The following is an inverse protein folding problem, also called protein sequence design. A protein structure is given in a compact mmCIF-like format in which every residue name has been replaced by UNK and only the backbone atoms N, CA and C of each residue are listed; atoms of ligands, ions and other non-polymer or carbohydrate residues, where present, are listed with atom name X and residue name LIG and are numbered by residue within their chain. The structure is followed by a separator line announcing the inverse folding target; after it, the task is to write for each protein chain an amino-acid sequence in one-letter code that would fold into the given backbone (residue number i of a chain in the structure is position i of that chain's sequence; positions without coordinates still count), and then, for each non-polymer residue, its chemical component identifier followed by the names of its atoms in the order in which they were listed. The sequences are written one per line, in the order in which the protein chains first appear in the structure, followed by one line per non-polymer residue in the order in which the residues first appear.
data_IF_793080622423
#
_entry.id   IF_793080622423
#
_cell.length_a   1.000
_cell.length_b   1.000
_cell.length_c   1.000
_cell.angle_alpha   90.00
_cell.angle_beta   90.00
_cell.angle_gamma   90.00
#
_symmetry.space_group_name_H-M   'P 1'
#
loop_
_entity.id
_entity.type
_entity.pdbx_description
1 polymer ?
#
# COMPACT_ATOMS: atom_id res chain seq x y z
N UNK A 1 14.45 -12.81 -9.50
CA UNK A 1 13.75 -12.19 -8.06
C UNK A 1 12.47 -12.58 -7.63
N UNK A 2 12.17 -13.07 -6.37
CA UNK A 2 10.88 -13.73 -5.96
C UNK A 2 10.55 -12.52 -6.14
N UNK A 3 9.27 -12.75 -6.21
CA UNK A 3 8.05 -11.54 -6.36
C UNK A 3 7.21 -11.82 -4.94
N UNK A 4 7.17 -11.47 -3.99
CA UNK A 4 6.87 -11.78 -2.51
C UNK A 4 5.96 -11.08 -2.36
N UNK A 5 5.41 -10.15 -3.23
CA UNK A 5 4.24 -9.19 -2.60
C UNK A 5 3.18 -9.50 -4.52
N UNK A 6 3.52 -10.30 -5.31
CA UNK A 6 3.17 -9.62 -6.55
C UNK A 6 3.75 -8.61 -7.16
N UNK A 7 3.15 -7.71 -8.41
CA UNK A 7 4.26 -6.97 -9.49
C UNK A 7 4.83 -5.65 -8.82
N UNK A 8 3.98 -5.10 -7.67
CA UNK A 8 4.41 -3.67 -6.80
C UNK A 8 5.19 -4.38 -5.53
N UNK A 9 5.81 -5.41 -5.65
CA UNK A 9 6.51 -5.71 -4.53
C UNK A 9 7.72 -4.51 -3.67
N UNK A 10 8.52 -3.88 -5.01
CA UNK A 10 9.44 -2.96 -4.61
C UNK A 10 8.42 -1.66 -4.01
N UNK A 11 7.28 -1.29 -4.28
CA UNK A 11 6.66 -0.14 -3.58
C UNK A 11 5.95 -0.78 -2.75
N UNK A 12 5.79 -2.12 -2.22
CA UNK A 12 5.29 -2.35 -0.91
C UNK A 12 6.80 -1.92 0.44
N UNK A 13 8.06 -3.04 -0.27
CA UNK A 13 8.97 -2.75 0.11
C UNK A 13 9.20 -1.29 0.89
N UNK A 14 9.27 -0.27 -0.04
CA UNK A 14 9.49 0.91 0.24
C UNK A 14 8.46 2.08 0.96
N UNK A 15 7.02 1.25 0.65
CA UNK A 15 5.66 1.51 2.02
C UNK A 15 6.55 1.12 3.88
N UNK A 16 6.70 -0.23 3.22
CA UNK A 16 7.25 -0.70 5.28
C UNK A 16 8.67 -0.20 5.64
N UNK A 17 9.80 0.28 4.89
CA UNK A 17 10.56 0.80 5.35
C UNK A 17 9.85 2.65 5.84
N UNK A 18 9.05 3.27 5.33
CA UNK A 18 8.70 4.78 5.73
C UNK A 18 7.66 4.85 7.10
N UNK A 19 6.98 3.71 7.09
CA UNK A 19 6.27 3.47 8.40
C UNK A 19 6.75 3.51 9.76
N UNK A 20 8.37 2.65 9.49
CA UNK A 20 9.02 2.58 10.40
C UNK A 20 9.88 4.33 10.82
N UNK A 21 9.64 5.06 10.24
CA UNK A 21 10.32 6.61 9.94
C UNK A 21 9.08 7.64 10.64
N UNK A 22 7.70 7.15 10.61
CA UNK A 22 6.92 7.79 11.38
C UNK A 22 6.69 8.22 12.02
N UNK A 23 6.81 10.01 12.89
CA UNK A 23 6.55 10.39 13.73
C UNK A 23 5.37 10.07 14.60
N UNK A 24 5.56 10.26 16.12
CA UNK A 24 3.86 10.12 17.12
C UNK A 24 2.75 10.94 16.45
N UNK A 25 2.98 12.50 15.95
CA UNK A 25 2.22 12.94 15.44
C UNK A 25 1.86 12.57 13.90
N UNK A 26 2.64 11.90 13.02
CA UNK A 26 1.95 11.42 11.90
C UNK A 26 1.24 10.24 12.24
N UNK A 27 1.58 9.42 13.14
CA UNK A 27 0.81 8.41 13.78
C UNK A 27 -0.24 8.80 14.18
N UNK A 28 -0.58 9.48 15.17
CA UNK A 28 -1.95 10.28 15.27
C UNK A 28 -3.06 10.92 14.57
N UNK A 29 -1.86 11.51 13.58
CA UNK A 29 -2.71 12.24 11.96
C UNK A 29 -3.58 10.98 11.47
N UNK A 30 -2.54 10.23 11.04
CA UNK A 30 -3.15 8.92 10.39
C UNK A 30 -4.38 8.22 11.48
N UNK A 31 -4.51 8.36 12.04
CA UNK A 31 -5.69 6.95 13.35
C UNK A 31 -6.85 8.45 13.32
N UNK A 32 -6.83 9.45 13.27
CA UNK A 32 -8.30 10.19 13.33
C UNK A 32 -8.68 10.10 11.66
N UNK A 33 -7.56 10.55 10.63
CA UNK A 33 -7.89 10.63 9.29
C UNK A 33 -9.11 9.27 9.07
N UNK A 34 -8.27 8.07 9.16
CA UNK A 34 -8.78 7.16 9.19
C UNK A 34 -10.26 6.80 9.78
N UNK A 35 -10.31 7.21 11.17
CA UNK A 35 -11.72 7.09 11.65
C UNK A 35 -12.92 8.17 10.95
N UNK A 36 -12.49 9.09 9.88
CA UNK A 36 -13.07 10.23 9.56
C UNK A 36 -13.63 9.66 8.17
N UNK A 37 -12.78 8.50 7.41
CA UNK A 37 -13.33 7.75 6.51
C UNK A 37 -14.50 6.81 6.63
N UNK A 38 -15.05 6.85 5.95
CA UNK A 38 -16.68 6.44 5.80
C UNK A 38 -16.37 4.84 5.96
N UNK A 39 -16.56 3.78 6.64
CA UNK A 39 -16.45 2.60 6.60
C UNK A 39 -16.92 1.66 5.50
N UNK A 40 -18.04 2.04 4.54
CA UNK A 40 -19.02 1.68 3.66
C UNK A 40 -17.70 2.22 2.41
N UNK A 41 -17.06 2.87 2.30
CA UNK A 41 -16.38 3.61 1.50
C UNK A 41 -14.87 2.75 1.87
N UNK A 42 -14.44 2.24 2.76
CA UNK A 42 -13.40 1.27 2.64
C UNK A 42 -13.72 0.07 2.54
N UNK A 43 -14.93 -0.68 2.91
CA UNK A 43 -15.40 -1.77 2.61
C UNK A 43 -15.41 -1.62 1.11
N UNK A 44 -15.71 -0.52 0.26
CA UNK A 44 -15.95 -0.93 -1.18
C UNK A 44 -14.90 -1.00 -1.95
N UNK A 45 -13.95 -0.68 -1.14
CA UNK A 45 -12.41 -0.57 -2.29
C UNK A 45 -11.61 -1.98 -1.73
N UNK A 46 -12.11 -2.69 -0.42
CA UNK A 46 -12.18 -3.89 -0.51
C UNK A 46 -12.34 -5.00 -1.41
N UNK A 47 -14.07 -4.88 -1.17
CA UNK A 47 -14.48 -5.56 -2.43
C UNK A 47 -13.93 -5.31 -3.75
N UNK A 48 -13.53 -4.32 -4.10
CA UNK A 48 -12.76 -4.01 -5.44
C UNK A 48 -11.77 -4.47 -5.73
N UNK A 49 -10.95 -4.86 -4.17
CA UNK A 49 -9.71 -5.79 -3.99
C UNK A 49 -9.97 -7.43 -4.71
N UNK A 50 -10.96 -7.60 -3.65
CA UNK A 50 -11.45 -8.85 -3.76
C UNK A 50 -12.40 -9.08 -5.13
N UNK A 51 -12.91 -8.42 -6.17
CA UNK A 51 -13.51 -8.41 -7.62
C UNK A 51 -12.13 -8.50 -8.79
N UNK A 52 -11.13 -8.06 -8.58
CA UNK A 52 -10.14 -7.20 -9.34
C UNK A 52 -8.97 -8.45 -9.65
N UNK A 53 -9.14 -9.29 -8.02
CA UNK A 53 -7.73 -10.44 -8.34
C UNK A 53 -7.82 -11.81 -8.08
N UNK A 54 -6.80 -12.54 -8.44
CA UNK A 54 -7.66 -14.34 -8.37
C UNK A 54 -6.93 -14.24 -6.62
N UNK A 55 -7.37 -15.52 -6.40
CA UNK A 55 -7.16 -16.14 -4.90
C UNK A 55 -5.94 -16.08 -4.62
N UNK A 56 -4.60 -16.37 -5.69
CA UNK A 56 -3.23 -16.37 -5.32
C UNK A 56 -2.49 -15.29 -5.11
N UNK A 57 -3.56 -13.89 -6.25
CA UNK A 57 -3.18 -12.66 -5.91
C UNK A 57 -3.58 -12.12 -4.80
N UNK A 58 -4.66 -12.30 -4.16
CA UNK A 58 -5.59 -11.84 -2.79
C UNK A 58 -4.17 -12.41 -1.86
N UNK A 59 -3.94 -13.71 -1.63
CA UNK A 59 -2.99 -14.19 -0.72
C UNK A 59 -1.88 -13.16 -0.41
N UNK A 60 -1.32 -12.80 -1.75
CA UNK A 60 -0.01 -12.47 -1.49
C UNK A 60 -0.04 -10.45 -1.02
N UNK A 61 -1.74 -10.08 -1.59
CA UNK A 61 -1.56 -9.10 -0.98
C UNK A 61 -2.21 -8.83 0.83
N UNK A 62 -3.07 -9.84 0.89
CA UNK A 62 -3.10 -9.98 2.30
C UNK A 62 -1.81 -10.02 2.92
N UNK A 63 -1.00 -11.26 2.65
CA UNK A 63 0.88 -10.96 3.00
C UNK A 63 1.16 -9.63 3.35
N UNK A 64 1.42 -8.85 2.44
CA UNK A 64 1.52 -7.58 2.30
C UNK A 64 0.99 -6.82 3.31
N UNK A 65 0.09 -6.51 3.38
CA UNK A 65 -1.18 -6.10 4.47
C UNK A 65 -1.04 -6.38 5.93
N UNK A 66 -1.12 -7.71 6.28
CA UNK A 66 -0.29 -8.45 7.17
C UNK A 66 1.17 -7.41 8.06
N UNK A 67 1.95 -7.81 6.68
CA UNK A 67 3.55 -7.54 7.27
C UNK A 67 3.86 -5.79 7.79
N UNK A 68 2.82 -5.10 6.77
CA UNK A 68 2.46 -3.69 7.19
C UNK A 68 1.94 -3.46 8.42
N UNK A 69 0.46 -3.96 8.95
CA UNK A 69 0.15 -3.87 9.93
C UNK A 69 1.07 -3.98 11.45
N UNK A 70 2.19 -5.36 11.29
CA UNK A 70 2.62 -5.71 12.25
C UNK A 70 3.76 -4.49 11.87
N UNK A 71 4.29 -4.60 11.32
CA UNK A 71 5.41 -3.04 10.99
C UNK A 71 4.80 -1.52 11.89
N UNK A 72 3.53 -1.29 11.76
CA UNK A 72 2.46 -0.62 11.91
C UNK A 72 2.61 -0.47 13.76
N UNK A 73 2.34 -1.89 14.03
CA UNK A 73 2.43 -1.89 15.65
C UNK A 73 3.57 -2.12 16.50
N UNK A 74 4.95 -2.08 15.66
CA UNK A 74 5.93 -1.92 16.30
C UNK A 74 6.52 -0.44 16.31
N UNK A 75 6.16 -0.09 15.21
CA UNK A 75 6.58 1.55 15.16
C UNK A 75 5.28 2.55 16.33
N UNK A 76 4.53 2.22 16.27
CA UNK A 76 3.34 2.88 17.27
C UNK A 76 3.55 2.53 18.79
N UNK A 77 4.53 1.33 19.04
CA UNK A 77 4.67 0.53 20.20
C UNK A 77 6.02 2.02 21.18
N UNK A 78 6.85 1.63 19.88
CA UNK A 78 8.26 2.39 20.05
C UNK A 78 8.34 3.91 20.64
N UNK A 79 6.66 4.38 19.81
CA UNK A 79 6.32 6.00 20.31
C UNK A 79 5.10 6.00 21.63
N UNK A 80 4.80 4.51 21.88
CA UNK A 80 3.42 4.37 23.35
C UNK A 80 2.11 5.23 22.36
N UNK A 81 2.15 4.45 21.25
CA UNK A 81 0.56 5.20 20.56
C UNK A 81 0.18 3.69 20.44
N UNK A 82 -1.37 3.51 20.86
CA UNK A 82 -2.01 2.71 20.71
C UNK A 82 -3.26 2.42 20.20
N UNK A 83 -3.53 3.47 19.33
CA UNK A 83 -4.94 3.53 18.32
C UNK A 83 -4.84 2.36 17.55
N UNK A 84 -5.51 1.76 17.66
CA UNK A 84 -6.36 0.77 16.29
C UNK A 84 -6.61 1.19 14.99
N UNK A 85 -6.89 2.32 15.10
CA UNK A 85 -7.37 3.06 13.87
C UNK A 85 -5.69 3.09 12.77
N UNK A 86 -4.15 3.33 13.16
CA UNK A 86 -3.25 3.67 12.67
C UNK A 86 -2.96 2.37 12.18
N UNK A 87 -3.23 0.91 12.98
CA UNK A 87 -2.79 -0.19 12.13
C UNK A 87 -3.61 -0.54 10.73
N UNK A 88 -4.85 -0.15 11.34
CA UNK A 88 -5.41 -0.65 10.47
C UNK A 88 -5.91 0.16 9.14
N UNK A 89 -5.51 1.63 9.12
CA UNK A 89 -4.91 2.43 8.05
C UNK A 89 -3.72 2.02 7.15
N UNK A 90 -2.67 1.60 8.25
CA UNK A 90 -1.46 0.86 7.10
C UNK A 90 -2.15 -0.61 6.63
N UNK A 91 -2.70 -1.83 7.24
CA UNK A 91 -3.17 -2.20 6.57
C UNK A 91 -4.14 -2.26 4.83
N UNK A 92 -5.14 -1.39 5.21
CA UNK A 92 -5.74 -1.11 3.99
C UNK A 92 -4.81 -0.55 2.60
N UNK A 93 -3.94 0.99 3.56
CA UNK A 93 -3.41 1.37 2.24
C UNK A 93 -1.56 0.23 1.56
N UNK A 94 -1.54 -0.81 2.81
CA UNK A 94 -0.88 -1.65 2.29
C UNK A 94 -1.12 -2.55 0.82
N UNK A 95 -2.37 -3.09 1.36
CA UNK A 95 -3.27 -3.67 0.64
C UNK A 95 -3.50 -3.37 -1.11
N UNK A 96 -3.81 -1.54 -0.99
CA UNK A 96 -3.62 -0.70 -1.88
C UNK A 96 -2.87 -0.89 -2.60
N UNK A 97 -1.26 -0.69 -2.07
CA UNK A 97 0.09 -0.28 -2.81
C UNK A 97 0.23 -2.14 -3.67
N UNK A 98 0.11 -2.80 -2.96
CA UNK A 98 -0.05 -4.12 -3.48
C UNK A 98 -0.44 -4.05 -4.97
N UNK A 99 -2.20 -3.99 -4.52
CA UNK A 99 -2.70 -3.49 -5.95
C UNK A 99 -2.82 -3.07 -6.96
N UNK A 100 -2.46 -1.73 -6.60
CA UNK A 100 -2.43 -0.76 -7.52
C UNK A 100 -3.61 -0.06 -8.17
N UNK A 101 -3.36 0.13 -9.91
CA UNK A 101 -4.03 0.64 -10.40
C UNK A 101 -5.48 0.11 -10.62
N UNK A 102 -5.23 -0.86 -10.19
CA UNK A 102 -6.20 -2.31 -10.71
C UNK A 102 -7.82 -1.34 -9.49
N UNK A 103 -7.37 -1.16 -8.74
CA UNK A 103 -8.67 -0.52 -8.17
C UNK A 103 -9.05 1.07 -8.13
N UNK A 104 -8.40 1.70 -9.51
CA UNK A 104 -8.92 2.87 -9.91
C UNK A 104 -9.23 3.46 -8.50
N UNK A 105 -9.97 4.67 -8.45
CA UNK A 105 -10.20 5.67 -7.86
C UNK A 105 -10.17 4.75 -5.89
N UNK A 106 -10.51 3.63 -6.02
CA UNK A 106 -10.58 2.97 -4.61
C UNK A 106 -9.43 3.24 -3.97
N UNK A 107 -8.27 3.41 -4.84
CA UNK A 107 -7.24 3.17 -4.74
C UNK A 107 -6.76 4.38 -3.50
N UNK A 108 -7.12 5.96 -4.06
CA UNK A 108 -6.97 7.22 -2.67
C UNK A 108 -7.65 7.02 -1.62
N UNK A 109 -9.00 5.78 -1.97
CA UNK A 109 -9.59 5.90 -0.60
C UNK A 109 -8.92 5.24 0.63
N UNK A 110 -8.03 3.99 0.04
CA UNK A 110 -7.47 3.38 1.11
C UNK A 110 -6.33 3.52 1.45
N UNK A 111 -5.46 4.66 0.62
CA UNK A 111 -3.83 5.18 1.14
C UNK A 111 -4.30 6.69 1.44
N UNK A 112 -5.61 7.64 1.44
CA UNK A 112 -5.38 9.14 1.69
C UNK A 112 -5.19 9.29 3.34
N UNK A 113 -5.55 8.07 3.72
CA UNK A 113 -5.26 8.91 5.67
C UNK A 113 -3.38 9.06 5.41
N UNK A 114 -2.68 7.60 5.24
CA UNK A 114 -1.25 7.45 4.92
C UNK A 114 -0.60 8.12 3.87
N UNK A 115 -1.14 8.78 3.31
CA UNK A 115 -1.09 9.85 2.14
C UNK A 115 -0.83 11.04 2.25
N UNK A 116 -1.75 11.71 3.32
CA UNK A 116 -1.47 12.55 4.02
C UNK A 116 -0.20 13.57 4.49
N UNK A 117 1.05 12.16 4.88
CA UNK A 117 1.88 11.92 5.72
C UNK A 117 3.05 11.53 4.78
N UNK A 118 2.82 10.45 3.92
CA UNK A 118 3.60 10.00 3.04
C UNK A 118 3.03 10.55 1.45
N UNK A 119 3.37 11.35 1.02
CA UNK A 119 2.61 12.20 -0.09
C UNK A 119 2.73 11.75 -1.33
N UNK A 120 4.03 10.53 -1.80
CA UNK A 120 4.66 9.40 -2.48
C UNK A 120 3.23 8.79 -2.93
N UNK A 121 2.41 8.34 -1.92
CA UNK A 121 1.54 7.39 -2.01
C UNK A 121 -0.02 7.82 -2.83
N UNK A 122 0.51 9.16 -2.75
CA UNK A 122 -1.22 10.23 -3.60
C UNK A 122 -1.13 9.80 -5.21
N UNK A 123 -0.38 9.14 -5.79
CA UNK A 123 -0.11 8.38 -7.42
C UNK A 123 0.38 6.74 -7.32
N UNK A 124 -0.48 5.89 -7.82
CA UNK A 124 -0.09 4.84 -8.46
C UNK A 124 0.62 5.09 -9.41
N UNK A 125 1.87 4.69 -9.27
CA UNK A 125 3.01 4.21 -10.58
C UNK A 125 3.24 3.08 -10.68
N UNK A 126 2.60 1.71 -11.71
CA UNK A 126 2.93 0.76 -11.95
C UNK A 126 4.62 0.77 -11.88
N UNK A 127 5.24 -0.02 -11.12
CA UNK A 127 6.90 -0.74 -11.45
C UNK A 127 6.49 -1.20 -13.37
N UNK A 128 5.75 -0.48 -13.94
CA UNK A 128 6.13 -1.12 -15.42
C UNK A 128 7.17 -1.09 -16.52
N UNK A 129 8.42 -0.29 -15.85
CA UNK A 129 9.73 -0.31 -16.17
C UNK A 129 10.37 -1.65 -16.39
N UNK A 130 9.93 -2.68 -16.28
CA UNK A 130 10.84 -4.01 -17.16
C UNK A 130 9.71 -4.00 -18.20
N UNK A 131 8.79 -4.03 -18.59
CA UNK A 131 8.28 -4.42 -19.75
C UNK A 131 8.70 -3.23 -21.26
N UNK A 132 8.41 -1.81 -20.91
CA UNK A 132 8.98 -0.89 -21.58
C UNK A 132 10.38 -1.28 -22.01
N UNK A 133 11.29 -1.13 -20.75
CA UNK A 133 12.83 -1.25 -21.08
C UNK A 133 13.28 -2.56 -21.56
N UNK A 134 12.60 -3.30 -21.78
CA UNK A 134 12.98 -4.82 -22.16
C UNK A 134 12.50 -4.49 -23.65
N UNK A 135 11.30 -4.11 -23.66
CA UNK A 135 10.86 -3.81 -25.08
C UNK A 135 12.19 -2.86 -25.97
N UNK A 136 12.38 -1.87 -25.78
CA UNK A 136 13.11 -0.38 -25.73
C UNK A 136 14.84 -1.39 -26.58
N UNK A 137 15.45 -2.05 -25.40
CA UNK A 137 16.73 -3.27 -25.53
C UNK A 137 16.47 -3.88 -26.11
N UNK A 138 15.46 -4.84 -26.57
CA UNK A 138 15.43 -5.38 -28.03
C UNK A 138 15.64 -4.81 -29.62
N UNK A 139 14.95 -3.58 -29.32
CA UNK A 139 14.97 -2.76 -30.22
C UNK A 139 16.19 -2.16 -30.80
N UNK A 140 16.78 -1.35 -29.69
CA UNK A 140 17.67 -1.31 -29.96
C UNK A 140 19.43 -2.18 -30.49
N UNK A 141 19.48 -3.28 -30.24
CA UNK A 141 20.41 -3.86 -30.33
C UNK A 141 20.58 -4.86 -31.61
N UNK A 142 19.24 -4.26 -32.80
CA UNK A 142 19.20 -5.02 -34.11
C UNK A 142 19.37 -4.42 -35.05
N UNK A 143 20.72 -3.39 -35.40
CA UNK A 143 21.17 -2.38 -36.36
C UNK A 143 22.93 -2.62 -37.07
#
# INVERSE_FOLDING_TARGET
MSIIFGPNSRRVLQFLTHIEDLSPEEIDRVADLWKQTSSQTRAEGWAEVHRTTTDEERYRILVAAAVARRAALDAAQNHRRHDWAFWAAVWDAAAAVAVCDRIGSHYNVLVAPLAAVMPSLSHCRRDELSTRELQGAVLKGGG
#
